data_IF_748224845741
#
_entry.id   IF_748224845741
#
_cell.length_a   1.000
_cell.length_b   1.000
_cell.length_c   1.000
_cell.angle_alpha   90.00
_cell.angle_beta   90.00
_cell.angle_gamma   90.00
#
_symmetry.space_group_name_H-M   'P 1'
#
loop_
_entity.id
_entity.type
_entity.pdbx_description
1 polymer ?
#
# COMPACT_ATOMS: atom_id res chain seq x y z
N UNK A 1 -10.62 11.26 -8.93
CA UNK A 1 -9.91 9.98 -7.90
C UNK A 1 -8.79 9.80 -8.90
N UNK A 2 -7.51 10.32 -8.63
CA UNK A 2 -6.51 10.20 -9.22
C UNK A 2 -5.98 8.79 -9.37
N UNK A 3 -5.55 8.48 -10.20
CA UNK A 3 -5.23 7.20 -10.97
C UNK A 3 -3.87 7.17 -10.65
N UNK A 4 -3.29 5.89 -10.34
CA UNK A 4 -1.78 5.81 -10.05
C UNK A 4 -1.56 5.05 -11.46
N UNK A 5 -0.10 5.30 -11.89
CA UNK A 5 0.21 4.45 -12.94
C UNK A 5 0.37 2.93 -12.88
N UNK A 6 0.62 2.53 -13.64
CA UNK A 6 0.76 1.04 -13.71
C UNK A 6 2.13 0.70 -13.35
N UNK A 7 3.37 1.37 -13.40
CA UNK A 7 4.32 0.84 -12.68
C UNK A 7 4.25 1.52 -10.89
N UNK A 8 3.33 2.13 -10.19
CA UNK A 8 3.37 2.83 -8.98
C UNK A 8 2.46 1.58 -8.53
N UNK A 9 1.68 1.24 -9.28
CA UNK A 9 0.53 0.11 -8.84
C UNK A 9 1.40 -0.78 -8.62
N UNK A 10 2.06 -1.49 -9.27
CA UNK A 10 2.90 -3.04 -8.93
C UNK A 10 4.13 -2.53 -7.93
N UNK A 11 4.22 -1.36 -7.83
CA UNK A 11 4.99 -1.49 -6.36
C UNK A 11 4.67 -1.44 -4.83
N UNK A 12 3.37 -1.14 -5.38
CA UNK A 12 2.35 -1.50 -3.49
C UNK A 12 1.36 -2.72 -3.83
N UNK A 13 1.80 -3.56 -4.88
CA UNK A 13 0.87 -5.09 -5.30
C UNK A 13 1.99 -6.14 -4.32
N UNK A 14 2.91 -6.16 -3.86
CA UNK A 14 4.18 -6.84 -3.08
C UNK A 14 3.29 -5.90 -1.70
N UNK A 15 3.30 -6.93 -0.87
CA UNK A 15 2.47 -6.36 0.21
C UNK A 15 0.69 -6.78 0.48
N UNK A 16 0.29 -7.32 -0.44
CA UNK A 16 -1.06 -7.46 -0.45
C UNK A 16 -1.65 -8.65 -0.10
N UNK A 17 -2.39 -9.26 0.06
CA UNK A 17 -2.75 -10.90 0.30
C UNK A 17 -2.60 -11.70 -1.03
N UNK A 18 -2.06 -12.52 -0.83
CA UNK A 18 -1.14 -13.69 -1.83
C UNK A 18 -0.47 -12.95 -2.11
N UNK A 19 0.51 -12.43 -1.62
CA UNK A 19 1.84 -11.76 -1.82
C UNK A 19 2.82 -12.42 -2.96
N UNK A 20 2.59 -14.13 -3.22
CA UNK A 20 3.33 -14.74 -3.99
C UNK A 20 3.06 -14.79 -5.16
N UNK A 21 2.02 -14.40 -5.50
CA UNK A 21 1.27 -14.04 -6.81
C UNK A 21 0.90 -12.66 -6.73
N UNK A 22 2.17 -12.18 -6.27
CA UNK A 22 1.61 -10.26 -6.82
C UNK A 22 3.25 -9.67 -7.11
N UNK A 23 4.27 -10.45 -8.09
CA UNK A 23 5.53 -10.39 -8.29
C UNK A 23 6.65 -10.28 -7.17
N UNK A 24 6.14 -11.22 -6.49
CA UNK A 24 7.04 -11.23 -4.83
C UNK A 24 7.57 -12.81 -4.90
N UNK A 25 7.82 -13.09 -6.61
CA UNK A 25 8.00 -15.05 -6.29
C UNK A 25 8.95 -14.79 -7.24
N UNK A 26 10.25 -16.36 -6.83
CA UNK A 26 11.18 -16.90 -7.53
C UNK A 26 10.50 -16.98 -9.05
N UNK A 27 9.18 -16.94 -9.79
CA UNK A 27 9.01 -17.28 -10.66
C UNK A 27 9.06 -15.96 -11.83
N UNK A 28 9.25 -14.41 -11.73
CA UNK A 28 9.00 -14.03 -12.48
C UNK A 28 7.51 -12.92 -13.00
N UNK A 29 6.54 -13.30 -12.02
CA UNK A 29 5.35 -13.87 -12.60
C UNK A 29 5.54 -11.74 -12.18
N UNK A 30 4.83 -10.85 -13.03
CA UNK A 30 4.63 -9.86 -13.47
C UNK A 30 3.30 -9.35 -12.68
N UNK A 31 2.18 -10.51 -12.73
CA UNK A 31 0.82 -9.85 -12.35
C UNK A 31 1.15 -9.72 -11.05
N UNK A 32 -0.05 -9.07 -11.09
CA UNK A 32 -1.03 -8.31 -9.54
C UNK A 32 -2.16 -8.67 -9.85
N UNK A 33 -2.38 -10.11 -8.99
CA UNK A 33 -3.89 -10.32 -8.70
C UNK A 33 -4.38 -9.65 -7.57
N UNK A 34 -4.13 -8.88 -6.89
CA UNK A 34 -5.10 -8.29 -5.80
C UNK A 34 -5.33 -6.84 -6.77
N UNK A 35 -4.90 -6.78 -7.55
CA UNK A 35 -5.31 -5.62 -8.74
C UNK A 35 -6.80 -5.08 -8.70
N UNK A 36 -7.34 -6.55 -9.39
CA UNK A 36 -8.59 -6.48 -9.91
C UNK A 36 -9.73 -6.21 -8.15
N UNK A 37 -9.11 -6.26 -7.34
CA UNK A 37 -9.94 -6.61 -5.99
C UNK A 37 -9.38 -4.96 -4.67
N UNK A 38 -8.41 -4.80 -5.51
CA UNK A 38 -7.85 -3.23 -4.56
C UNK A 38 -8.29 -2.19 -4.98
N UNK A 39 -8.63 -1.47 -3.64
CA UNK A 39 -8.54 0.06 -4.41
C UNK A 39 -7.29 1.02 -4.39
N UNK A 40 -7.53 1.95 -5.20
CA UNK A 40 -6.48 3.07 -4.47
C UNK A 40 -6.97 3.90 -3.71
N UNK A 41 -6.23 4.20 -2.50
CA UNK A 41 -6.20 4.65 -1.66
C UNK A 41 -5.40 6.23 -1.23
N UNK A 42 -5.33 7.11 -0.51
CA UNK A 42 -4.62 7.60 0.34
C UNK A 42 -4.21 7.56 1.82
N UNK A 43 -3.29 7.37 1.99
CA UNK A 43 -2.82 6.97 3.11
C UNK A 43 -1.59 7.61 3.87
N UNK A 44 -1.82 8.03 5.12
CA UNK A 44 -0.60 8.47 5.66
C UNK A 44 0.26 6.70 6.11
N UNK A 45 1.46 6.89 5.66
CA UNK A 45 2.52 6.23 6.64
C UNK A 45 3.38 6.44 7.72
N UNK A 46 2.83 5.21 9.03
CA UNK A 46 3.07 5.65 10.34
C UNK A 46 3.90 4.58 10.70
N UNK A 47 4.82 4.62 11.55
CA UNK A 47 5.63 3.77 11.82
C UNK A 47 5.03 3.15 13.02
N UNK A 48 5.06 1.99 13.43
CA UNK A 48 3.77 1.18 14.81
C UNK A 48 4.53 1.92 16.17
N UNK A 49 5.90 2.29 16.45
CA UNK A 49 5.91 2.91 17.46
C UNK A 49 5.71 4.68 17.87
N UNK A 50 5.23 5.15 16.89
CA UNK A 50 5.08 6.58 16.71
C UNK A 50 3.77 7.10 17.26
N UNK A 51 3.72 7.60 18.16
CA UNK A 51 3.23 8.41 19.41
C UNK A 51 2.62 9.93 18.00
N UNK A 52 0.93 10.05 18.07
CA UNK A 52 0.78 10.61 17.29
C UNK A 52 1.07 12.72 17.84
N UNK A 53 1.25 13.46 17.31
CA UNK A 53 0.14 14.09 15.76
C UNK A 53 1.19 13.03 14.91
N UNK A 54 0.30 12.42 14.12
CA UNK A 54 0.49 11.62 12.50
C UNK A 54 0.64 13.08 11.46
N UNK A 55 1.48 13.62 11.68
CA UNK A 55 2.37 14.71 10.30
C UNK A 55 2.28 14.15 8.68
N UNK A 56 2.21 12.95 8.84
CA UNK A 56 2.83 12.39 7.07
C UNK A 56 2.21 13.01 5.96
N UNK A 57 2.91 13.13 4.87
CA UNK A 57 1.85 13.45 3.88
C UNK A 57 1.44 12.21 3.46
N UNK A 58 -0.16 12.12 3.28
CA UNK A 58 -0.80 10.85 2.48
C UNK A 58 -0.04 10.42 0.65
N UNK A 59 -0.02 9.41 1.04
CA UNK A 59 0.90 8.63 0.06
C UNK A 59 -0.42 7.80 -0.41
N UNK A 60 -0.24 7.44 -1.83
CA UNK A 60 -1.16 7.22 -2.79
C UNK A 60 -0.79 5.34 -2.69
N UNK A 61 -1.77 4.43 -2.10
CA UNK A 61 -1.43 3.16 -1.91
C UNK A 61 -2.85 2.36 -2.32
N UNK A 62 -2.27 0.57 -2.57
CA UNK A 62 -3.61 0.14 -2.56
C UNK A 62 -4.10 0.20 -1.13
N UNK A 63 -4.89 -0.08 -1.26
CA UNK A 63 -6.17 -0.49 0.16
C UNK A 63 -5.87 -2.04 1.10
N UNK A 64 -5.37 -2.72 0.09
CA UNK A 64 -4.73 -4.25 0.66
C UNK A 64 -3.41 -3.83 1.10
N UNK A 65 -2.72 -2.98 0.83
CA UNK A 65 -1.28 -3.08 0.90
C UNK A 65 -0.82 -2.85 2.41
N UNK A 66 0.16 -3.74 2.67
CA UNK A 66 0.80 -4.04 3.98
C UNK A 66 2.22 -4.04 4.04
N UNK A 67 2.98 -3.36 5.05
CA UNK A 67 4.49 -3.19 5.36
C UNK A 67 4.78 -3.80 6.73
N UNK A 68 5.46 -4.21 7.20
CA UNK A 68 6.12 -4.64 8.40
C UNK A 68 6.63 -3.45 8.96
N UNK A 69 6.23 -3.54 10.49
CA UNK A 69 6.80 -2.12 11.38
C UNK A 69 6.18 -0.63 10.57
N UNK A 70 4.86 -0.78 9.83
CA UNK A 70 4.43 0.05 9.52
C UNK A 70 2.45 -0.02 9.49
N UNK A 71 1.53 1.11 9.90
CA UNK A 71 0.42 1.58 9.94
C UNK A 71 -0.21 2.15 8.99
N UNK A 72 -0.93 2.20 8.20
CA UNK A 72 -2.00 3.09 6.95
C UNK A 72 -2.99 3.56 7.49
N UNK A 73 -2.67 4.74 8.30
CA UNK A 73 -4.20 5.90 8.31
C UNK A 73 -4.52 6.75 7.77
N UNK A 74 -6.11 6.87 8.02
CA UNK A 74 -6.35 8.06 6.77
C UNK A 74 -5.91 9.32 6.72
N UNK A 75 -6.04 9.95 5.85
CA UNK A 75 -5.74 11.70 5.63
C UNK A 75 -5.81 12.31 6.77
N UNK A 76 -6.88 12.25 7.11
CA UNK A 76 -7.84 12.92 8.25
C UNK A 76 -7.20 12.39 9.96
N UNK A 77 -6.41 11.28 9.61
CA UNK A 77 -6.43 11.01 11.19
C UNK A 77 -4.39 10.89 11.95
N UNK A 78 -5.05 11.71 13.03
CA UNK A 78 -3.79 12.16 13.72
C UNK A 78 -3.84 11.68 15.23
N UNK A 79 -5.07 11.14 15.98
CA UNK A 79 -4.51 10.48 16.87
C UNK A 79 -5.23 9.16 17.11
#
# INVERSE_FOLDING_TARGET
>A
MGRLSKKDKLRFCAGCKNNFYNGNNHLNIEECWSFKSSKVVMRKKVYIDQYPPWNQKPIKILSCFHQPRYVFVGPKQTH
#
